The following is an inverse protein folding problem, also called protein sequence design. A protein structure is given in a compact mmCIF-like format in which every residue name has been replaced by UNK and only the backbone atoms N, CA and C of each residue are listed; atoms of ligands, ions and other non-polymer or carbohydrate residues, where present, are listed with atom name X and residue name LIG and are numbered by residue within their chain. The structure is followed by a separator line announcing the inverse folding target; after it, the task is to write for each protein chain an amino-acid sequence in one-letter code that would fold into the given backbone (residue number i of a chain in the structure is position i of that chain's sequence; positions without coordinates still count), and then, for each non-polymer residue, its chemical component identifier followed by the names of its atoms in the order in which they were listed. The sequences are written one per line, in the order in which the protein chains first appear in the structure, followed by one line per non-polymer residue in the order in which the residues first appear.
data_IF_547264737028
#
_entry.id   IF_547264737028
#
_cell.length_a   1.000
_cell.length_b   1.000
_cell.length_c   1.000
_cell.angle_alpha   90.00
_cell.angle_beta   90.00
_cell.angle_gamma   90.00
#
_symmetry.space_group_name_H-M   'P 1'
#
loop_
_entity.id
_entity.type
_entity.pdbx_description
1 polymer ?
#
# COMPACT_ATOMS: atom_id res chain seq x y z
N UNK A 1 10.31 24.99 -9.54
CA UNK A 1 9.36 24.51 -8.89
C UNK A 1 9.56 22.96 -8.92
N UNK A 2 10.07 22.42 -7.84
CA UNK A 2 10.02 21.26 -7.51
C UNK A 2 8.53 20.64 -7.32
N UNK A 3 7.95 20.53 -8.73
CA UNK A 3 6.73 19.29 -8.84
C UNK A 3 7.22 17.94 -7.96
N UNK A 4 6.53 17.97 -7.04
CA UNK A 4 6.56 16.48 -6.30
C UNK A 4 6.46 15.99 -6.75
N UNK A 5 7.11 15.08 -7.34
CA UNK A 5 7.31 13.56 -8.21
C UNK A 5 6.28 12.90 -7.73
N UNK A 6 5.20 12.75 -8.10
CA UNK A 6 4.28 11.71 -7.91
C UNK A 6 4.50 10.50 -8.65
N UNK A 7 4.71 8.95 -7.53
CA UNK A 7 5.11 7.85 -8.02
C UNK A 7 3.95 6.67 -8.26
N UNK A 8 3.71 5.50 -8.80
CA UNK A 8 3.15 4.98 -8.46
C UNK A 8 3.36 3.29 -7.60
N UNK A 9 2.58 2.54 -7.23
CA UNK A 9 2.94 1.13 -6.61
C UNK A 9 1.65 0.83 -6.73
N UNK A 10 2.57 -0.71 -7.18
CA UNK A 10 1.05 -1.66 -7.40
C UNK A 10 0.77 -1.99 -6.40
N UNK A 11 -0.52 -2.75 -5.85
CA UNK A 11 -1.06 -3.15 -4.87
C UNK A 11 -0.44 -4.54 -4.86
N UNK A 12 0.17 -5.15 -3.99
CA UNK A 12 -0.07 -7.02 -3.57
C UNK A 12 -1.20 -7.37 -3.07
N UNK A 13 -1.00 -8.61 -3.82
CA UNK A 13 -1.95 -9.30 -3.52
C UNK A 13 -2.35 -10.13 -2.53
N UNK A 14 -3.56 -10.22 -1.86
CA UNK A 14 -3.80 -10.87 -0.27
C UNK A 14 -4.25 -9.57 0.31
N UNK A 15 -3.65 -8.83 0.32
CA UNK A 15 -4.26 -7.52 1.14
C UNK A 15 -5.81 -7.71 1.17
N UNK A 16 -6.26 -7.04 2.14
CA UNK A 16 -7.44 -6.76 2.61
C UNK A 16 -8.15 -5.40 2.24
N UNK A 17 -9.20 -4.73 2.30
CA UNK A 17 -9.68 -3.59 1.80
C UNK A 17 -9.40 -2.99 3.44
N UNK A 18 -9.60 -3.46 4.45
CA UNK A 18 -8.97 -2.54 5.76
C UNK A 18 -7.50 -2.34 5.69
N UNK A 19 -6.65 -3.30 5.39
CA UNK A 19 -5.07 -2.71 5.21
C UNK A 19 -4.88 -1.25 4.35
N UNK A 20 -5.70 -1.93 3.46
CA UNK A 20 -6.02 -0.32 2.12
C UNK A 20 -6.31 0.76 2.49
N UNK A 21 -7.34 0.57 3.15
CA UNK A 21 -8.14 1.74 3.83
C UNK A 21 -6.85 2.82 5.07
N UNK A 22 -6.46 1.52 6.04
CA UNK A 22 -5.19 2.30 6.67
C UNK A 22 -4.01 2.63 5.82
N UNK A 23 -3.38 2.41 5.09
CA UNK A 23 -2.33 3.16 4.37
C UNK A 23 -2.98 4.11 3.37
N UNK A 24 -3.93 4.28 2.94
CA UNK A 24 -4.48 5.64 2.06
C UNK A 24 -4.24 6.70 3.30
N UNK A 25 -5.18 6.14 4.49
CA UNK A 25 -4.97 7.46 5.53
C UNK A 25 -3.64 8.04 6.21
N UNK A 26 -3.32 6.96 6.58
CA UNK A 26 -1.94 6.95 7.28
C UNK A 26 -0.62 7.52 6.39
N UNK A 27 -0.90 7.80 5.38
CA UNK A 27 0.35 8.18 4.15
C UNK A 27 0.15 9.29 3.53
N UNK A 28 -1.57 9.29 3.26
CA UNK A 28 -1.52 10.09 2.64
C UNK A 28 -1.99 10.03 0.88
N UNK A 29 -2.13 8.83 0.40
CA UNK A 29 -2.15 7.78 -0.92
C UNK A 29 -3.27 7.70 -1.65
N UNK A 30 -3.20 8.03 -2.75
CA UNK A 30 -4.44 8.32 -3.33
C UNK A 30 -4.47 6.64 -4.27
N UNK A 31 -5.88 5.81 -4.88
CA UNK A 31 -6.18 5.17 -5.28
C UNK A 31 -6.48 5.43 -6.78
N UNK A 32 -5.64 4.87 -7.37
CA UNK A 32 -5.83 5.08 -9.40
C UNK A 32 -6.14 3.80 -10.24
N UNK A 33 -7.13 3.88 -10.64
CA UNK A 33 -7.39 2.86 -11.34
C UNK A 33 -6.49 3.08 -12.53
N UNK A 34 -6.25 1.77 -13.11
CA UNK A 34 -5.31 1.43 -14.39
C UNK A 34 -5.89 0.85 -15.35
N UNK A 35 -5.56 0.08 -16.25
CA UNK A 35 -5.99 -1.24 -17.22
C UNK A 35 -5.52 -2.45 -16.78
N UNK A 36 -4.28 -2.39 -15.63
CA UNK A 36 -3.75 -3.30 -14.70
C UNK A 36 -4.36 -3.55 -13.19
N UNK A 37 -5.06 -2.76 -12.99
CA UNK A 37 -5.95 -2.91 -11.94
C UNK A 37 -5.83 -1.13 -10.80
N UNK A 38 -5.85 -1.39 -10.20
CA UNK A 38 -6.18 -0.20 -8.71
C UNK A 38 -3.91 -0.28 -8.32
N UNK A 39 -3.76 0.97 -8.46
CA UNK A 39 -2.37 1.60 -8.03
C UNK A 39 -2.64 2.62 -7.07
N UNK A 40 -1.42 2.59 -5.93
CA UNK A 40 -1.24 3.42 -5.14
C UNK A 40 -0.65 4.64 -5.83
N UNK A 41 -1.03 5.83 -5.56
CA UNK A 41 -0.17 7.02 -6.28
C UNK A 41 0.29 8.08 -4.69
N UNK A 42 1.29 8.41 -4.83
CA UNK A 42 1.86 9.17 -3.91
C UNK A 42 3.45 9.54 -3.76
N UNK A 43 3.79 10.24 -3.06
CA UNK A 43 5.23 10.17 -2.70
C UNK A 43 6.37 9.27 -2.52
N UNK A 44 7.51 9.43 -2.97
CA UNK A 44 8.40 8.10 -2.82
C UNK A 44 8.26 7.79 -1.32
N UNK A 45 8.98 8.30 -0.66
CA UNK A 45 9.13 8.14 0.80
C UNK A 45 7.65 7.78 1.72
N UNK A 46 5.97 8.47 1.05
CA UNK A 46 5.07 7.49 1.79
C UNK A 46 4.77 6.55 0.98
N UNK A 47 5.05 6.49 -0.39
CA UNK A 47 4.80 4.65 -0.22
C UNK A 47 5.72 3.39 0.10
N UNK A 48 6.89 4.02 0.16
CA UNK A 48 8.27 2.92 1.64
C UNK A 48 7.38 3.29 2.50
N UNK A 49 6.88 3.96 3.02
CA UNK A 49 6.00 3.68 4.57
C UNK A 49 5.13 2.58 4.61
N UNK A 50 4.14 2.83 3.53
CA UNK A 50 3.38 1.92 3.14
C UNK A 50 3.42 0.86 2.57
N UNK A 51 4.50 0.75 1.71
CA UNK A 51 5.10 -0.97 1.30
C UNK A 51 5.52 -1.46 2.59
N UNK A 52 6.47 -1.28 3.79
CA UNK A 52 6.50 -1.34 4.71
C UNK A 52 5.42 -1.81 5.77
N UNK A 53 4.44 -1.19 5.80
CA UNK A 53 3.58 -0.90 6.61
C UNK A 53 2.38 -2.36 5.95
N UNK A 54 2.32 -2.46 4.97
CA UNK A 54 2.17 -3.98 4.02
C UNK A 54 2.48 -4.79 4.48
N UNK A 55 3.62 -4.93 3.78
CA UNK A 55 4.55 -6.27 4.08
C UNK A 55 4.50 -6.55 5.89
N UNK A 56 4.32 -5.86 7.00
CA UNK A 56 4.12 -6.40 8.57
C UNK A 56 3.08 -6.92 8.25
N UNK A 57 1.66 -6.17 7.93
CA UNK A 57 0.59 -6.94 8.13
C UNK A 57 0.12 -7.97 7.50
N UNK A 58 1.12 -8.29 6.01
CA UNK A 58 0.72 -9.63 5.33
C UNK A 58 1.60 -10.80 6.61
N UNK A 59 2.72 -10.47 6.89
CA UNK A 59 3.68 -11.21 7.24
C UNK A 59 2.69 -11.80 8.36
N UNK A 60 2.29 -11.01 9.42
CA UNK A 60 1.46 -10.54 10.84
C UNK A 60 0.13 -11.75 10.62
N UNK A 61 -0.32 -11.26 8.88
CA UNK A 61 -1.41 -12.61 8.92
C UNK A 61 -0.83 -14.42 8.69
N UNK A 62 0.22 -14.12 8.30
CA UNK A 62 0.69 -15.17 7.65
C UNK A 62 0.94 -16.40 9.26
N UNK A 63 1.61 -15.95 10.46
CA UNK A 63 2.35 -16.22 11.29
C UNK A 63 0.87 -16.46 12.06
N UNK A 64 -0.64 -16.15 12.26
CA UNK A 64 -1.14 -16.04 12.63
C UNK A 64 -2.27 -17.40 12.19
N UNK A 65 -1.77 -17.52 11.16
CA UNK A 65 -2.47 -18.93 10.03
C UNK A 65 -1.42 -19.82 10.34
N UNK A 66 -0.15 -19.94 10.56
CA UNK A 66 0.67 -20.79 10.63
C UNK A 66 0.91 -21.73 12.28
N UNK A 67 -0.19 -21.40 13.19
CA UNK A 67 -0.58 -21.13 14.57
C UNK A 67 -1.69 -22.27 14.66
N UNK A 68 -2.68 -22.59 13.06
CA UNK A 68 -3.64 -23.55 13.04
C UNK A 68 -2.86 -24.61 12.79
#
# INVERSE_FOLDING_TARGET
MDEEMMYEMRIPAGITERIMIEVINEFGLELKSTDYGPVLLGKKEDLEKAQDHIVKALNQRLKELEKR
#
